data_IF_571454484854
#
_entry.id   IF_571454484854
#
_cell.length_a   1.000
_cell.length_b   1.000
_cell.length_c   1.000
_cell.angle_alpha   90.00
_cell.angle_beta   90.00
_cell.angle_gamma   90.00
#
_symmetry.space_group_name_H-M   'P 1'
#
loop_
_entity.id
_entity.type
_entity.pdbx_description
1 polymer ?
#
# COMPACT_ATOMS: atom_id res chain seq x y z
N UNK A 1 -14.28 -10.50 -25.49
CA UNK A 1 -14.82 -9.88 -24.42
C UNK A 1 -15.82 -9.86 -24.08
N UNK A 2 -16.61 -10.39 -23.21
CA UNK A 2 -17.99 -11.35 -22.25
C UNK A 2 -18.56 -9.91 -21.00
N UNK A 3 -18.03 -8.44 -21.97
CA UNK A 3 -18.88 -7.56 -21.59
C UNK A 3 -19.36 -6.58 -22.51
N UNK A 4 -20.32 -5.71 -22.08
CA UNK A 4 -20.89 -4.82 -23.10
C UNK A 4 -19.82 -3.34 -23.51
N UNK A 5 -19.98 -3.25 -24.84
CA UNK A 5 -19.01 -2.59 -25.20
C UNK A 5 -19.50 -1.06 -25.37
N UNK A 6 -20.68 -1.06 -24.95
CA UNK A 6 -21.29 0.80 -25.25
C UNK A 6 -20.48 1.47 -24.37
N UNK A 7 -20.22 2.76 -24.56
CA UNK A 7 -19.69 3.64 -23.38
C UNK A 7 -20.58 4.04 -22.03
N UNK A 8 -22.07 3.78 -22.57
CA UNK A 8 -23.27 4.08 -21.23
C UNK A 8 -22.94 3.06 -20.41
N UNK A 9 -22.29 1.97 -20.76
CA UNK A 9 -22.58 0.38 -19.75
C UNK A 9 -21.10 0.72 -19.28
N UNK A 10 -20.16 0.82 -19.50
CA UNK A 10 -18.91 1.18 -19.09
C UNK A 10 -19.13 2.60 -17.84
N UNK A 11 -19.87 3.76 -18.44
CA UNK A 11 -20.16 4.59 -17.07
C UNK A 11 -20.77 4.52 -15.60
N UNK A 12 -21.87 3.21 -15.97
CA UNK A 12 -22.64 2.38 -15.21
C UNK A 12 -21.89 1.95 -14.03
N UNK A 13 -21.22 1.22 -14.41
CA UNK A 13 -20.18 0.18 -14.17
C UNK A 13 -19.21 1.45 -13.30
N UNK A 14 -18.70 2.34 -13.56
CA UNK A 14 -17.85 3.01 -12.32
C UNK A 14 -18.55 3.92 -11.45
N UNK A 15 -19.82 4.38 -11.63
CA UNK A 15 -20.13 5.26 -10.87
C UNK A 15 -21.06 4.14 -9.80
N UNK A 16 -21.38 2.78 -9.94
CA UNK A 16 -21.64 2.32 -9.12
C UNK A 16 -20.30 1.38 -8.11
N UNK A 17 -19.13 1.48 -8.74
CA UNK A 17 -17.90 1.53 -8.38
C UNK A 17 -17.65 2.24 -7.12
N UNK A 18 -17.65 4.01 -8.10
CA UNK A 18 -17.72 4.63 -7.07
C UNK A 18 -18.52 4.71 -5.57
N UNK A 19 -19.92 4.67 -6.11
CA UNK A 19 -20.83 4.74 -4.35
C UNK A 19 -20.28 3.86 -3.82
N UNK A 20 -20.12 2.32 -4.55
CA UNK A 20 -19.65 1.36 -3.06
C UNK A 20 -18.35 1.64 -2.34
N UNK A 21 -17.27 1.91 -3.18
CA UNK A 21 -16.36 2.92 -2.64
C UNK A 21 -16.61 4.08 -1.43
N UNK A 22 -17.03 5.13 -1.92
CA UNK A 22 -17.86 5.58 -1.01
C UNK A 22 -18.46 5.39 0.06
N UNK A 23 -19.22 4.27 -0.03
CA UNK A 23 -20.05 3.44 1.15
C UNK A 23 -19.23 2.86 1.86
N UNK A 24 -17.97 2.12 1.22
CA UNK A 24 -17.30 1.31 2.03
C UNK A 24 -16.17 2.48 3.32
N UNK A 25 -15.96 3.25 2.48
CA UNK A 25 -15.00 4.70 3.00
C UNK A 25 -16.04 4.88 4.34
N UNK A 26 -17.12 5.49 3.93
CA UNK A 26 -17.81 5.44 5.59
C UNK A 26 -18.45 4.31 6.43
N UNK A 27 -17.66 3.16 5.75
CA UNK A 27 -18.43 1.94 6.76
C UNK A 27 -19.76 1.57 6.54
N UNK A 28 -20.26 1.84 5.64
CA UNK A 28 -22.01 1.24 5.42
C UNK A 28 -21.57 -0.15 4.84
N UNK A 29 -22.43 -1.05 5.36
CA UNK A 29 -22.24 -2.38 4.74
C UNK A 29 -21.16 -2.64 4.82
N UNK A 30 -20.19 -2.36 5.46
CA UNK A 30 -18.61 -2.87 5.32
C UNK A 30 -17.95 -3.93 4.41
N UNK A 31 -18.88 -4.97 5.09
CA UNK A 31 -18.18 -6.62 4.34
C UNK A 31 -18.63 -6.25 3.06
N UNK A 32 -20.01 -6.01 2.89
CA UNK A 32 -20.78 -6.39 1.60
C UNK A 32 -19.58 -5.32 0.19
N UNK A 33 -20.02 -3.99 0.30
CA UNK A 33 -18.70 -3.09 -0.09
C UNK A 33 -17.27 -3.37 -0.36
N UNK A 34 -16.64 -4.27 0.91
CA UNK A 34 -15.85 -4.61 0.86
C UNK A 34 -15.64 -5.83 -0.54
N UNK A 35 -16.12 -6.75 0.02
CA UNK A 35 -16.60 -7.85 -1.43
C UNK A 35 -16.78 -7.14 -2.61
N UNK A 36 -17.77 -6.24 -2.64
CA UNK A 36 -18.43 -5.55 -3.92
C UNK A 36 -17.17 -4.94 -5.13
N UNK A 37 -16.45 -4.28 -4.32
CA UNK A 37 -15.00 -3.38 -4.17
C UNK A 37 -14.00 -4.03 -4.87
N UNK A 38 -13.13 -5.27 -4.40
CA UNK A 38 -13.04 -6.43 -4.94
C UNK A 38 -12.85 -6.83 -5.94
N UNK A 39 -14.45 -7.14 -6.52
CA UNK A 39 -15.13 -7.49 -7.73
C UNK A 39 -14.98 -6.85 -8.32
N UNK A 40 -14.85 -5.48 -8.60
CA UNK A 40 -15.02 -4.35 -9.33
C UNK A 40 -13.15 -4.28 -9.62
N UNK A 41 -12.80 -3.61 -8.86
CA UNK A 41 -11.50 -3.61 -9.10
C UNK A 41 -10.49 -4.96 -9.89
N UNK A 42 -10.70 -6.09 -9.37
CA UNK A 42 -9.92 -7.38 -10.57
C UNK A 42 -10.71 -7.31 -11.95
N UNK A 43 -12.13 -6.81 -11.72
CA UNK A 43 -13.19 -7.21 -13.46
C UNK A 43 -12.48 -5.72 -14.01
N UNK A 44 -12.00 -4.71 -13.85
CA UNK A 44 -11.38 -3.03 -14.16
C UNK A 44 -9.98 -3.52 -14.30
N UNK A 45 -9.15 -4.29 -13.71
CA UNK A 45 -8.35 -4.54 -13.71
C UNK A 45 -7.88 -5.88 -15.34
N UNK A 46 -8.76 -6.75 -14.85
CA UNK A 46 -8.65 -7.73 -15.81
C UNK A 46 -9.38 -6.95 -17.53
N UNK A 47 -9.78 -5.86 -17.74
CA UNK A 47 -9.90 -5.44 -18.45
C UNK A 47 -8.86 -4.96 -19.68
N UNK A 48 -7.90 -4.88 -18.90
CA UNK A 48 -6.96 -3.92 -19.56
C UNK A 48 -5.55 -4.29 -19.07
N UNK A 49 -5.20 -5.53 -18.77
CA UNK A 49 -3.81 -6.26 -18.23
C UNK A 49 -2.75 -5.68 -18.96
N UNK A 50 -2.64 -5.39 -19.94
CA UNK A 50 -1.39 -4.14 -20.44
C UNK A 50 -0.89 -2.79 -19.66
N UNK A 51 -2.21 -2.11 -18.51
CA UNK A 51 -1.54 -1.32 -18.27
C UNK A 51 -1.44 -1.70 -16.53
N UNK A 52 -1.51 -2.87 -16.45
CA UNK A 52 -1.50 -3.20 -14.70
C UNK A 52 0.40 -3.27 -14.53
N UNK A 53 0.34 -3.02 -13.26
CA UNK A 53 1.93 -2.79 -12.77
C UNK A 53 1.74 -3.11 -11.17
N UNK A 54 3.20 -3.48 -10.81
CA UNK A 54 2.61 -4.25 -8.86
C UNK A 54 2.01 -3.64 -8.16
N UNK A 55 1.66 -2.19 -8.40
CA UNK A 55 1.00 -1.32 -6.95
C UNK A 55 -0.66 -1.88 -7.54
N UNK A 56 -1.41 -2.48 -8.58
CA UNK A 56 -2.41 -3.11 -8.69
C UNK A 56 -2.83 -4.42 -8.02
N UNK A 57 -1.55 -5.07 -8.25
CA UNK A 57 -1.18 -6.62 -7.62
C UNK A 57 -1.23 -6.27 -5.68
N UNK A 58 -0.62 -5.13 -5.65
CA UNK A 58 -0.63 -5.21 -4.16
C UNK A 58 -2.08 -4.67 -3.65
N UNK A 59 -2.88 -3.56 -4.24
CA UNK A 59 -4.35 -3.11 -4.33
C UNK A 59 -5.26 -3.94 -4.07
N UNK A 60 -5.39 -5.05 -5.04
CA UNK A 60 -6.41 -6.31 -4.80
C UNK A 60 -6.00 -6.87 -3.75
N UNK A 61 -4.98 -7.33 -3.13
CA UNK A 61 -4.35 -7.81 -2.33
C UNK A 61 -4.72 -7.12 -0.88
N UNK A 62 -4.67 -6.23 -0.64
CA UNK A 62 -5.64 -5.15 -0.02
C UNK A 62 -7.01 -4.99 0.23
N UNK A 63 -7.64 -5.42 -0.79
CA UNK A 63 -8.58 -5.20 -1.00
C UNK A 63 -9.61 -6.74 -0.53
N UNK A 64 -8.68 -7.39 -0.86
CA UNK A 64 -9.36 -9.22 -0.78
C UNK A 64 -8.81 -9.08 1.00
N UNK A 65 -8.34 -8.55 1.65
CA UNK A 65 -8.07 -8.98 3.31
C UNK A 65 -9.20 -8.03 3.91
N UNK A 66 -9.41 -6.66 3.42
CA UNK A 66 -10.30 -6.09 3.65
C UNK A 66 -11.60 -7.15 3.85
N UNK A 67 -12.03 -7.76 2.98
CA UNK A 67 -13.25 -8.84 3.01
C UNK A 67 -13.68 -9.07 4.63
N UNK A 68 -12.68 -9.86 4.77
CA UNK A 68 -12.54 -10.62 6.43
C UNK A 68 -12.06 -9.52 7.45
N UNK A 69 -11.67 -8.41 7.36
CA UNK A 69 -11.78 -7.47 8.29
C UNK A 69 -12.60 -7.35 8.68
N UNK A 70 -12.75 -6.59 10.36
CA UNK A 70 -13.82 -6.13 11.25
C UNK A 70 -14.11 -4.74 10.79
N UNK A 71 -14.46 -4.07 9.54
CA UNK A 71 -14.15 -3.10 9.35
C UNK A 71 -15.33 -1.93 9.80
N UNK A 72 -16.32 -2.98 9.91
CA UNK A 72 -17.78 -1.99 10.62
C UNK A 72 -17.91 -1.10 12.05
N UNK A 73 -16.49 -2.15 12.69
CA UNK A 73 -16.86 -1.89 13.82
C UNK A 73 -16.20 -0.59 15.09
N UNK A 74 -15.68 0.03 14.38
CA UNK A 74 -15.36 1.58 14.70
C UNK A 74 -15.11 2.47 13.46
N UNK A 75 -15.68 3.73 13.77
CA UNK A 75 -15.53 5.22 12.97
C UNK A 75 -16.26 4.81 11.64
N UNK A 76 -17.49 3.93 11.75
CA UNK A 76 -18.50 3.22 10.47
C UNK A 76 -20.02 4.15 10.86
N UNK A 77 -20.53 4.15 9.74
CA UNK A 77 -21.99 4.19 9.78
C UNK A 77 -22.53 2.90 10.56
N UNK A 78 -22.23 1.66 10.05
CA UNK A 78 -22.74 0.19 10.46
C UNK A 78 -22.62 0.55 12.21
N UNK A 79 -21.58 0.79 12.87
CA UNK A 79 -21.38 1.04 14.05
C UNK A 79 -22.55 2.02 14.61
N UNK A 80 -22.43 3.23 14.21
CA UNK A 80 -24.03 4.24 14.37
C UNK A 80 -25.33 3.53 14.49
N UNK A 81 -25.70 2.70 13.17
CA UNK A 81 -26.61 2.35 12.95
C UNK A 81 -26.50 1.41 13.74
N UNK A 82 -26.04 0.19 14.29
CA UNK A 82 -25.99 -1.14 14.81
C UNK A 82 -24.71 -0.77 15.90
N UNK A 83 -25.08 -0.46 17.06
CA UNK A 83 -23.86 -0.41 18.12
C UNK A 83 -23.48 -1.66 18.47
N UNK A 84 -24.27 -3.10 18.81
CA UNK A 84 -23.77 -4.05 18.86
C UNK A 84 -22.74 -4.97 18.03
N UNK A 85 -22.55 -4.01 17.30
CA UNK A 85 -21.83 -4.71 16.50
C UNK A 85 -20.37 -4.32 16.76
N UNK A 86 -19.85 -3.19 17.63
CA UNK A 86 -19.26 -2.65 18.42
C UNK A 86 -18.80 -3.51 19.61
N UNK A 87 -19.53 -4.04 19.89
CA UNK A 87 -19.01 -4.91 21.29
C UNK A 87 -19.07 -6.19 20.72
N UNK A 88 -18.88 -6.78 19.80
CA UNK A 88 -18.02 -8.09 18.95
C UNK A 88 -16.92 -8.52 18.84
N UNK A 89 -16.21 -9.84 19.45
CA UNK A 89 -14.80 -10.50 19.51
C UNK A 89 -14.15 -9.40 18.04
N UNK A 90 -13.44 -8.26 17.41
CA UNK A 90 -12.41 -8.45 16.71
C UNK A 90 -11.98 -9.29 16.24
N UNK A 91 -11.55 -9.99 14.84
CA UNK A 91 -10.79 -11.15 14.46
C UNK A 91 -9.60 -10.53 14.18
N UNK A 92 -8.53 -10.70 14.81
CA UNK A 92 -7.49 -10.71 13.51
C UNK A 92 -6.54 -10.97 12.69
N UNK A 93 -6.86 -12.11 12.85
CA UNK A 93 -6.32 -12.98 11.44
C UNK A 93 -6.00 -12.59 10.38
N UNK A 94 -7.18 -11.54 9.46
CA UNK A 94 -6.80 -10.98 8.20
C UNK A 94 -5.73 -9.92 8.30
N UNK A 95 -5.73 -9.17 9.57
CA UNK A 95 -4.90 -7.81 9.64
C UNK A 95 -3.61 -8.42 9.75
N UNK A 96 -3.40 -9.89 10.74
CA UNK A 96 -1.95 -10.56 10.53
C UNK A 96 -1.84 -11.07 8.86
N UNK A 97 -2.26 -11.64 8.48
CA UNK A 97 -2.55 -11.70 7.12
C UNK A 97 -1.55 -10.84 5.90
N UNK A 98 -2.35 -9.78 6.24
CA UNK A 98 -1.78 -8.02 5.65
C UNK A 98 -0.39 -7.91 5.86
N UNK A 99 -0.34 -7.89 7.16
CA UNK A 99 1.08 -7.90 7.73
C UNK A 99 2.32 -8.49 7.72
N UNK A 100 1.93 -10.03 7.29
CA UNK A 100 2.59 -10.83 6.49
C UNK A 100 3.08 -10.38 5.46
N UNK A 101 2.06 -10.23 4.72
CA UNK A 101 2.12 -10.10 3.09
C UNK A 101 3.11 -9.04 3.20
N UNK A 102 2.74 -7.72 3.26
CA UNK A 102 3.69 -6.46 3.45
C UNK A 102 4.93 -6.78 3.86
N UNK A 103 5.10 -7.56 4.50
CA UNK A 103 6.86 -7.82 5.36
C UNK A 103 7.51 -9.18 4.51
N UNK A 104 6.21 -9.60 3.43
CA UNK A 104 6.93 -10.28 2.29
C UNK A 104 7.44 -9.38 0.83
N UNK A 105 6.74 -8.46 0.85
CA UNK A 105 6.57 -7.90 -0.23
C UNK A 105 7.83 -7.40 -0.11
N UNK A 106 8.00 -6.31 0.42
CA UNK A 106 9.40 -5.77 1.21
C UNK A 106 10.80 -7.07 1.15
N UNK A 107 10.67 -7.70 1.88
CA UNK A 107 11.90 -9.22 1.94
C UNK A 107 12.24 -9.76 0.64
N UNK A 108 11.14 -10.11 0.13
CA UNK A 108 10.88 -10.35 -1.55
C UNK A 108 11.85 -9.14 -2.61
N UNK A 109 11.65 -8.27 -2.22
CA UNK A 109 12.35 -6.89 -2.98
C UNK A 109 13.32 -7.08 -2.46
N UNK A 110 13.97 -7.32 -1.59
CA UNK A 110 15.41 -6.86 -1.19
C UNK A 110 15.96 -8.56 -1.72
N UNK A 111 15.92 -8.98 -1.59
CA UNK A 111 15.90 -10.43 -2.41
C UNK A 111 16.37 -10.56 -3.55
N UNK A 112 15.30 -10.00 -4.20
CA UNK A 112 15.51 -9.69 -5.68
C UNK A 112 16.58 -8.74 -5.65
N UNK A 113 16.71 -7.72 -5.26
CA UNK A 113 17.70 -6.73 -5.63
C UNK A 113 19.27 -6.87 -5.42
N UNK A 114 19.06 -8.17 -4.15
CA UNK A 114 20.85 -8.58 -3.66
C UNK A 114 21.30 -10.06 -5.31
N UNK A 115 19.77 -10.35 -5.96
CA UNK A 115 20.55 -11.09 -6.92
C UNK A 115 20.66 -10.34 -8.23
N UNK A 116 20.57 -9.15 -8.39
CA UNK A 116 21.07 -8.27 -9.53
C UNK A 116 22.47 -7.55 -9.22
N UNK A 117 23.18 -7.30 -10.36
CA UNK A 117 24.33 -7.18 -10.41
C UNK A 117 24.70 -5.46 -9.93
N UNK A 118 23.46 -4.39 -10.60
CA UNK A 118 23.84 -3.71 -10.55
C UNK A 118 23.41 -3.01 -8.96
N UNK A 119 22.69 -3.52 -8.81
CA UNK A 119 22.60 -3.34 -7.22
C UNK A 119 23.24 -3.71 -6.09
N UNK A 120 24.17 -4.90 -6.40
CA UNK A 120 25.03 -4.95 -5.38
C UNK A 120 26.63 -4.14 -5.77
N UNK A 121 26.80 -4.27 -7.10
CA UNK A 121 27.78 -2.99 -7.01
C UNK A 121 27.67 -1.69 -7.04
N UNK A 122 26.21 -1.39 -6.25
CA UNK A 122 25.87 -0.15 -5.89
C UNK A 122 25.80 0.96 -6.80
N UNK A 123 25.25 0.50 -8.15
CA UNK A 123 25.06 1.68 -9.32
C UNK A 123 23.35 1.46 -10.19
N UNK A 124 22.67 0.39 -9.04
CA UNK A 124 21.41 0.47 -9.72
C UNK A 124 20.50 2.46 -9.38
N UNK A 125 20.68 3.16 -8.49
CA UNK A 125 19.92 3.94 -8.48
C UNK A 125 20.99 5.30 -9.47
N UNK A 126 21.88 5.41 -10.39
CA UNK A 126 22.89 5.68 -11.02
C UNK A 126 21.51 5.81 -12.57
N UNK A 127 21.70 4.10 -12.62
CA UNK A 127 20.58 4.04 -14.12
C UNK A 127 19.31 4.28 -13.67
N UNK A 128 18.34 4.09 -12.73
CA UNK A 128 17.37 4.61 -12.41
C UNK A 128 17.30 6.03 -12.33
N UNK A 129 18.63 6.99 -11.75
CA UNK A 129 17.93 8.64 -11.95
C UNK A 129 18.20 9.10 -13.41
N UNK A 130 17.94 7.75 -14.40
CA UNK A 130 18.13 8.19 -15.90
C UNK A 130 16.95 7.58 -16.55
N UNK A 131 16.16 7.16 -16.18
CA UNK A 131 14.51 6.72 -16.68
C UNK A 131 14.11 8.01 -16.45
N UNK A 132 13.76 8.35 -17.95
CA UNK A 132 13.28 9.63 -17.62
C UNK A 132 11.97 9.32 -17.97
N UNK A 133 11.18 8.65 -17.90
CA UNK A 133 9.75 8.23 -18.07
C UNK A 133 9.37 7.51 -16.69
N UNK A 134 10.24 7.30 -15.40
CA UNK A 134 9.97 6.89 -14.27
C UNK A 134 10.74 7.51 -13.15
N UNK A 135 11.00 8.50 -13.38
CA UNK A 135 12.13 9.60 -12.63
C UNK A 135 12.37 10.72 -12.95
N UNK A 136 12.31 11.74 -12.03
CA UNK A 136 12.08 13.12 -11.78
C UNK A 136 11.28 13.82 -12.12
N UNK A 137 10.04 13.63 -11.39
CA UNK A 137 8.53 13.78 -11.02
C UNK A 137 9.08 15.03 -10.74
N UNK A 138 9.84 15.85 -9.34
CA UNK A 138 10.46 17.00 -8.97
C UNK A 138 11.87 17.18 -9.04
N UNK A 139 12.46 18.31 -8.77
CA UNK A 139 13.82 18.19 -9.19
C UNK A 139 14.53 17.45 -8.23
N UNK A 140 15.71 17.47 -8.51
CA UNK A 140 16.40 16.62 -7.53
C UNK A 140 17.96 17.39 -7.75
N UNK A 141 18.71 16.57 -6.70
CA UNK A 141 20.42 17.75 -6.98
C UNK A 141 20.83 16.83 -7.86
N UNK A 142 21.48 16.88 -8.73
CA UNK A 142 22.28 15.90 -9.53
C UNK A 142 23.34 15.08 -8.95
N UNK A 143 24.38 15.82 -7.85
CA UNK A 143 25.39 15.72 -6.88
C UNK A 143 24.51 14.16 -6.15
N UNK A 144 23.60 13.89 -6.08
CA UNK A 144 22.80 12.50 -5.08
C UNK A 144 23.39 11.30 -5.98
N UNK A 145 23.08 11.74 -7.58
CA UNK A 145 23.14 10.83 -9.06
C UNK A 145 24.57 10.51 -9.43
N UNK A 146 25.74 11.58 -9.70
CA UNK A 146 26.48 11.74 -10.18
C UNK A 146 27.87 11.31 -9.39
N UNK A 147 27.98 11.52 -8.09
CA UNK A 147 28.75 11.06 -7.64
C UNK A 147 28.83 9.07 -7.30
N UNK A 148 30.12 8.89 -7.15
CA UNK A 148 30.27 7.40 -7.08
C UNK A 148 29.63 6.44 -5.86
N UNK A 149 30.22 7.59 -4.93
CA UNK A 149 29.84 6.90 -3.16
C UNK A 149 28.43 7.07 -2.62
N UNK A 150 28.17 8.52 -3.11
CA UNK A 150 26.61 8.86 -2.67
C UNK A 150 25.80 8.04 -3.74
N UNK A 151 25.97 7.77 -4.83
CA UNK A 151 24.49 6.41 -5.86
C UNK A 151 25.09 5.18 -4.92
N UNK A 152 26.17 5.14 -4.44
CA UNK A 152 26.30 3.21 -3.81
C UNK A 152 25.74 3.67 -2.85
N UNK A 153 25.90 4.84 -1.17
CA UNK A 153 25.53 4.59 -0.14
C UNK A 153 23.68 4.77 -0.85
N UNK A 154 23.02 5.38 -1.43
CA UNK A 154 21.90 5.23 -1.58
C UNK A 154 21.02 4.05 -2.39
N UNK A 155 21.96 3.59 -3.08
CA UNK A 155 21.63 2.28 -3.86
C UNK A 155 21.26 1.38 -2.22
N UNK A 156 22.79 1.16 -1.51
CA UNK A 156 22.36 0.04 -0.37
C UNK A 156 21.60 0.20 0.60
N UNK A 157 21.14 1.43 0.38
CA UNK A 157 20.21 2.00 1.43
C UNK A 157 18.89 1.49 1.28
N UNK A 158 18.02 1.05 0.00
CA UNK A 158 17.45 1.02 -0.46
C UNK A 158 16.89 -0.29 0.01
N UNK A 159 17.54 -1.32 -0.82
CA UNK A 159 17.85 -2.58 0.32
C UNK A 159 18.26 -2.71 1.68
N UNK A 160 18.80 -2.17 1.79
CA UNK A 160 18.65 -1.85 3.62
C UNK A 160 17.39 -2.03 4.50
N UNK A 161 16.71 -1.10 3.85
CA UNK A 161 15.25 -0.38 4.21
C UNK A 161 14.45 -1.59 3.90
N UNK A 162 14.38 -2.27 3.12
CA UNK A 162 13.58 -3.19 2.12
C UNK A 162 13.66 -4.60 3.00
N UNK A 163 15.26 -4.84 3.41
CA UNK A 163 15.47 -6.07 4.25
C UNK A 163 15.54 -5.60 5.50
N UNK A 164 15.39 -5.12 6.60
CA UNK A 164 15.43 -4.79 7.50
C UNK A 164 14.21 -4.76 7.93
N UNK A 165 13.54 -3.36 7.58
CA UNK A 165 12.36 -3.11 7.90
C UNK A 165 10.98 -4.50 8.10
N UNK A 166 10.69 -5.36 7.19
CA UNK A 166 9.76 -6.05 7.66
C UNK A 166 10.38 -7.77 8.85
N UNK A 167 11.82 -7.34 8.91
CA UNK A 167 12.20 -7.92 10.26
C UNK A 167 12.15 -7.39 11.63
N UNK A 168 12.42 -6.16 11.65
CA UNK A 168 12.45 -5.42 12.69
C UNK A 168 10.74 -4.73 13.31
N UNK A 169 9.79 -4.11 12.21
CA UNK A 169 8.42 -3.89 12.28
C UNK A 169 7.84 -4.94 13.91
N UNK A 170 7.76 -5.99 13.98
CA UNK A 170 7.27 -6.62 15.10
C UNK A 170 8.15 -6.44 16.45
N UNK A 171 8.75 -6.01 16.74
CA UNK A 171 9.51 -6.13 17.68
C UNK A 171 8.94 -4.66 18.16
N UNK A 172 8.24 -4.10 19.14
CA UNK A 172 7.49 -3.33 20.00
C UNK A 172 8.67 -1.64 19.63
N UNK A 173 9.81 -1.91 20.40
CA UNK A 173 10.57 -0.91 20.27
C UNK A 173 11.33 -0.02 19.21
N UNK A 174 11.18 -1.05 18.18
CA UNK A 174 11.76 -0.86 16.84
C UNK A 174 10.45 -0.12 15.71
N UNK A 175 9.25 -0.60 16.48
CA UNK A 175 8.38 -0.42 15.08
C UNK A 175 7.81 0.98 14.74
N UNK A 176 7.74 2.04 15.46
CA UNK A 176 7.59 3.09 15.40
C UNK A 176 9.00 3.70 14.38
N UNK A 177 9.70 3.62 14.30
CA UNK A 177 11.11 3.87 13.91
C UNK A 177 11.02 2.82 12.80
N UNK A 178 10.52 1.69 12.04
CA UNK A 178 10.56 1.32 11.21
C UNK A 178 9.11 1.94 9.92
N UNK A 179 8.30 2.13 10.95
CA UNK A 179 7.10 2.78 10.39
C UNK A 179 7.53 3.97 9.80
N UNK A 180 8.46 4.62 10.63
CA UNK A 180 8.77 5.80 9.87
C UNK A 180 9.58 6.24 8.72
N UNK A 181 11.08 5.39 9.15
CA UNK A 181 12.01 4.53 7.68
C UNK A 181 10.98 4.60 6.96
N UNK A 182 10.34 3.62 6.82
CA UNK A 182 8.74 3.18 5.51
C UNK A 182 8.40 4.40 4.88
N UNK A 183 7.66 4.81 5.96
CA UNK A 183 7.08 6.17 5.37
C UNK A 183 8.06 7.03 4.34
N UNK A 184 8.88 7.60 5.23
CA UNK A 184 10.09 8.33 4.71
C UNK A 184 10.61 7.90 3.06
N UNK A 185 10.89 6.77 3.15
CA UNK A 185 11.22 5.94 1.96
C UNK A 185 10.08 5.84 0.93
N UNK A 186 9.04 5.12 0.85
CA UNK A 186 8.18 5.71 0.27
C UNK A 186 7.43 7.40 -0.17
N UNK A 187 7.70 8.22 0.49
CA UNK A 187 7.90 10.02 0.44
C UNK A 187 8.83 10.35 -0.47
N UNK A 188 9.84 9.73 0.08
CA UNK A 188 11.22 9.96 -1.21
C UNK A 188 11.04 9.32 -2.54
N UNK A 189 10.35 7.96 -2.52
CA UNK A 189 9.80 7.68 -4.13
C UNK A 189 8.78 8.21 -4.78
N UNK A 190 7.91 8.82 -4.00
CA UNK A 190 6.98 9.46 -4.29
C UNK A 190 7.17 10.93 -4.96
N UNK A 191 8.39 11.21 -4.63
CA UNK A 191 8.61 12.92 -4.65
C UNK A 191 10.08 12.54 -6.34
N UNK A 192 10.63 11.63 -5.99
CA UNK A 192 11.79 11.21 -7.39
C UNK A 192 11.15 10.41 -8.20
N UNK A 193 10.27 9.78 -8.44
CA UNK A 193 9.87 8.68 -9.37
C UNK A 193 8.22 8.90 -9.20
N UNK A 194 7.96 8.69 -10.66
CA UNK A 194 6.37 8.56 -11.64
C UNK A 194 5.78 6.99 -11.29
N UNK A 195 5.87 6.75 -10.19
CA UNK A 195 4.91 5.07 -9.72
C UNK A 195 3.46 5.18 -9.76
N UNK A 196 3.04 6.15 -9.66
CA UNK A 196 1.41 6.64 -9.94
C UNK A 196 1.41 6.39 -8.40
N UNK A 197 0.53 5.33 -7.88
CA UNK A 197 -0.78 4.47 -6.48
C UNK A 197 0.56 3.57 -6.03
N UNK A 198 1.91 3.29 -6.45
CA UNK A 198 2.51 2.29 -5.36
C UNK A 198 2.95 3.02 -3.83
N UNK A 199 3.48 4.03 -4.58
CA UNK A 199 3.72 4.67 -2.74
C UNK A 199 2.94 4.99 -1.42
N UNK A 200 1.45 5.03 -1.78
CA UNK A 200 0.09 5.64 -1.43
C UNK A 200 -0.57 4.27 -0.79
N UNK A 201 -0.34 3.05 -1.45
CA UNK A 201 -0.67 1.90 -1.28
C UNK A 201 0.01 1.10 -0.21
N UNK A 202 1.56 1.40 -0.14
CA UNK A 202 2.27 0.60 0.49
C UNK A 202 2.33 1.82 1.96
N UNK A 203 2.10 2.84 1.95
CA UNK A 203 1.41 4.00 3.20
C UNK A 203 1.21 3.28 3.84
N UNK A 204 -0.27 3.49 2.93
CA UNK A 204 -1.37 2.34 4.08
C UNK A 204 -1.38 1.47 4.45
N UNK A 205 -1.06 0.41 3.56
CA UNK A 205 -0.72 -0.81 4.13
C UNK A 205 0.00 -1.08 4.94
N UNK A 206 1.57 -0.37 5.68
CA UNK A 206 2.09 0.07 6.74
C UNK A 206 1.66 0.22 8.04
N UNK A 207 0.49 1.11 7.97
CA UNK A 207 -0.94 1.61 8.79
C UNK A 207 -1.26 0.53 9.61
N UNK A 208 -1.28 -0.92 8.82
CA UNK A 208 -1.36 -2.29 9.33
C UNK A 208 -0.71 -2.32 10.92
N UNK A 209 0.39 -1.99 10.57
CA UNK A 209 1.41 -2.24 12.09
C UNK A 209 0.79 -1.14 13.28
N UNK A 210 0.02 -0.11 13.33
CA UNK A 210 0.13 0.67 13.77
C UNK A 210 -0.84 -0.22 15.02
N UNK A 211 -0.20 -0.03 16.67
CA UNK A 211 -0.96 -0.47 17.46
C UNK A 211 -2.20 -0.45 17.98
N UNK A 212 -3.19 -0.60 18.07
CA UNK A 212 -4.91 -0.22 19.51
C UNK A 212 -4.48 0.52 20.32
N UNK A 213 -3.64 0.56 20.87
CA UNK A 213 -3.06 1.22 21.99
C UNK A 213 -2.88 2.99 21.50
N UNK A 214 -2.40 3.26 20.11
CA UNK A 214 -2.12 4.44 19.76
C UNK A 214 -3.34 4.57 19.10
N UNK A 215 -3.91 4.45 18.79
CA UNK A 215 -5.61 4.11 18.16
C UNK A 215 -6.73 4.54 19.03
N UNK A 216 -6.93 4.03 20.00
CA UNK A 216 -7.59 4.26 21.18
C UNK A 216 -6.98 5.36 21.80
N UNK A 217 -5.87 5.66 22.22
CA UNK A 217 -5.61 7.31 22.49
C UNK A 217 -5.99 8.38 21.65
N UNK A 218 -5.52 8.29 20.97
CA UNK A 218 -6.52 9.15 19.44
C UNK A 218 -7.57 9.63 19.38
N UNK A 219 -8.54 8.41 19.93
CA UNK A 219 -10.48 8.10 19.77
C UNK A 219 -10.33 8.92 21.54
N UNK A 220 -9.59 8.62 22.17
CA UNK A 220 -9.98 9.33 23.89
C UNK A 220 -9.43 11.02 23.44
N UNK A 221 -8.61 11.52 22.57
CA UNK A 221 -8.48 12.49 22.33
C UNK A 221 -9.61 13.67 21.41
N UNK A 222 -10.30 13.02 21.07
CA UNK A 222 -11.54 13.63 19.91
C UNK A 222 -12.76 13.48 20.45
N UNK A 223 -13.06 13.03 22.10
CA UNK A 223 -14.10 13.11 22.58
C UNK A 223 -13.93 14.15 24.20
#
# INVERSE_FOLDING_TARGET
GWLPRTPAVLHTYFWVFVVQSVSLLVGAASRANALCVFVWLVSFQNRNVLLLDGEDSVFRLIGFFLIFMPLGQAWSIDALVRPEITRRPASGWALRLLQVQMAIIYFAAAILKLQGDTWIDGTALYYVARLDDYFGRFPMPDLLFDVPILVKLLTWSVIAVEFFVPLLVWFRETRVACLVVAALFHLACEYSMNLFLFHWIMLVGWMAFLDGAYVHKFRSSIR
#
